data_IF_617248676707
#
_entry.id   IF_617248676707
#
_cell.length_a   1.000
_cell.length_b   1.000
_cell.length_c   1.000
_cell.angle_alpha   90.00
_cell.angle_beta   90.00
_cell.angle_gamma   90.00
#
_symmetry.space_group_name_H-M   'P 1'
#
loop_
_entity.id
_entity.type
_entity.pdbx_description
1 polymer ?
#
# COMPACT_ATOMS: atom_id res chain seq x y z
N UNK A 1 -11.26 -37.55 -1.70
CA UNK A 1 -11.03 -36.23 -1.66
C UNK A 1 -11.47 -35.33 -3.13
N UNK A 2 -12.40 -34.54 -2.66
CA UNK A 2 -12.72 -33.85 -3.83
C UNK A 2 -12.24 -32.91 -4.16
N UNK A 3 -11.11 -32.57 -5.34
CA UNK A 3 -10.35 -32.02 -5.67
C UNK A 3 -10.77 -30.51 -5.78
N UNK A 4 -11.97 -29.98 -5.04
CA UNK A 4 -13.19 -28.95 -5.32
C UNK A 4 -12.15 -27.52 -5.64
N UNK A 5 -11.15 -27.33 -5.17
CA UNK A 5 -10.29 -26.40 -5.15
C UNK A 5 -8.75 -26.35 -5.88
N UNK A 6 -8.41 -25.26 -6.12
CA UNK A 6 -6.80 -24.50 -6.62
C UNK A 6 -6.69 -23.34 -6.19
N UNK A 7 -5.45 -23.47 -5.21
CA UNK A 7 -4.55 -22.25 -5.22
C UNK A 7 -4.00 -21.37 -5.95
N UNK A 8 -4.70 -20.63 -6.60
CA UNK A 8 -4.21 -19.57 -7.42
C UNK A 8 -4.09 -18.10 -6.92
N UNK A 9 -3.15 -17.37 -7.38
CA UNK A 9 -2.72 -16.04 -7.31
C UNK A 9 -4.11 -14.84 -7.24
N UNK A 10 -4.46 -14.19 -6.81
CA UNK A 10 -5.12 -12.93 -6.58
C UNK A 10 -4.57 -11.77 -6.98
N UNK A 11 -3.25 -11.42 -6.69
CA UNK A 11 -2.54 -9.97 -6.95
C UNK A 11 -1.16 -9.99 -6.42
N UNK A 12 -0.24 -9.46 -7.44
CA UNK A 12 0.86 -8.92 -6.85
C UNK A 12 1.64 -7.65 -6.57
N UNK A 13 2.17 -7.60 -5.64
CA UNK A 13 2.43 -6.07 -5.03
C UNK A 13 3.58 -6.06 -4.65
N UNK A 14 4.54 -5.14 -5.81
CA UNK A 14 5.99 -4.73 -5.96
C UNK A 14 6.50 -3.30 -6.06
N UNK A 15 6.87 -2.87 -5.36
CA UNK A 15 7.43 -1.48 -4.94
C UNK A 15 6.11 -0.58 -5.39
N UNK A 16 5.02 -0.90 -4.83
CA UNK A 16 4.06 0.14 -4.03
C UNK A 16 2.74 -0.12 -5.72
N UNK A 17 3.39 -0.71 -6.78
CA UNK A 17 2.44 -1.11 -8.07
C UNK A 17 1.85 -1.96 -8.05
N UNK A 18 0.73 -2.35 -8.22
CA UNK A 18 -0.34 -3.75 -8.00
C UNK A 18 -0.52 -4.29 -9.35
N UNK A 19 0.13 -5.24 -9.46
CA UNK A 19 0.58 -6.33 -10.83
C UNK A 19 -0.87 -7.25 -10.91
N UNK A 20 -1.60 -7.61 -11.68
CA UNK A 20 -2.48 -8.14 -11.54
C UNK A 20 -2.46 -9.09 -13.01
N UNK A 21 -1.51 -9.23 -13.79
CA UNK A 21 -1.32 -9.94 -14.60
C UNK A 21 -1.14 -11.57 -15.04
N UNK A 22 -1.49 -12.10 -13.34
CA UNK A 22 -1.28 -13.29 -12.72
C UNK A 22 -2.54 -13.79 -12.25
N UNK A 23 -3.41 -12.52 -12.07
CA UNK A 23 -5.01 -12.88 -11.36
C UNK A 23 -4.96 -14.54 -12.05
N UNK A 24 -5.44 -15.29 -10.94
CA UNK A 24 -6.19 -16.60 -11.75
C UNK A 24 -5.46 -17.91 -11.66
N UNK A 25 -3.81 -17.30 -12.01
CA UNK A 25 -3.03 -18.82 -12.34
C UNK A 25 -2.56 -19.17 -11.00
N UNK A 26 -1.86 -20.74 -11.98
CA UNK A 26 -1.25 -21.46 -10.34
C UNK A 26 0.02 -20.72 -10.39
N UNK A 27 0.60 -20.84 -9.02
CA UNK A 27 1.72 -20.73 -8.91
C UNK A 27 2.85 -21.27 -9.84
N UNK A 28 3.66 -19.75 -10.52
CA UNK A 28 4.04 -19.75 -11.81
C UNK A 28 5.72 -19.71 -11.15
N UNK A 29 6.96 -20.40 -11.74
CA UNK A 29 8.42 -20.23 -11.15
C UNK A 29 9.38 -20.36 -12.61
N UNK A 30 10.16 -19.42 -13.10
CA UNK A 30 10.95 -19.82 -13.87
C UNK A 30 12.15 -20.75 -13.84
N UNK A 31 12.33 -21.95 -14.06
CA UNK A 31 13.06 -23.07 -13.80
C UNK A 31 14.88 -22.30 -14.12
N UNK A 32 15.44 -22.85 -12.85
CA UNK A 32 17.16 -22.76 -12.97
C UNK A 32 17.85 -24.04 -13.16
N UNK A 33 18.35 -24.25 -14.09
CA UNK A 33 18.50 -25.95 -14.49
C UNK A 33 17.42 -26.79 -14.70
N UNK A 34 18.11 -28.15 -15.14
CA UNK A 34 17.27 -28.89 -15.68
C UNK A 34 16.34 -29.89 -15.18
N UNK A 35 16.05 -29.86 -13.79
CA UNK A 35 15.66 -30.98 -13.17
C UNK A 35 13.66 -30.09 -12.00
N UNK A 36 13.53 -30.49 -12.74
CA UNK A 36 11.76 -30.07 -12.30
C UNK A 36 10.75 -29.83 -10.94
N UNK A 37 12.04 -31.56 -10.49
CA UNK A 37 11.45 -31.79 -9.08
C UNK A 37 11.95 -30.51 -8.22
N UNK A 38 13.45 -30.33 -7.95
CA UNK A 38 14.41 -29.21 -6.97
C UNK A 38 13.40 -28.30 -7.25
N UNK A 39 13.40 -27.44 -8.68
CA UNK A 39 12.86 -26.65 -8.83
C UNK A 39 11.05 -26.14 -8.46
N UNK A 40 10.53 -27.09 -8.23
CA UNK A 40 9.49 -27.11 -7.95
C UNK A 40 9.55 -27.31 -5.96
N UNK A 41 9.89 -27.89 -5.38
CA UNK A 41 10.56 -27.82 -4.04
C UNK A 41 10.47 -25.89 -4.08
N UNK A 42 11.82 -25.75 -4.66
CA UNK A 42 12.23 -23.98 -4.65
C UNK A 42 11.21 -23.01 -4.59
N UNK A 43 9.91 -23.63 -5.70
CA UNK A 43 8.78 -22.85 -6.04
C UNK A 43 8.04 -22.54 -4.81
N UNK A 44 7.79 -23.36 -3.96
CA UNK A 44 6.77 -23.62 -3.13
C UNK A 44 7.46 -22.95 -1.90
N UNK A 45 9.07 -22.94 -1.62
CA UNK A 45 9.62 -22.25 -0.70
C UNK A 45 9.55 -20.76 -1.38
N UNK A 46 10.09 -20.14 -2.36
CA UNK A 46 10.11 -19.17 -2.63
C UNK A 46 8.93 -18.35 -2.57
N UNK A 47 7.45 -19.13 -3.05
CA UNK A 47 6.65 -18.15 -3.29
C UNK A 47 5.75 -18.31 -1.89
N UNK A 48 5.44 -19.17 -1.42
CA UNK A 48 4.51 -19.97 -0.41
C UNK A 48 5.17 -19.64 0.93
N UNK A 49 6.25 -20.07 1.05
CA UNK A 49 7.10 -19.83 2.30
C UNK A 49 6.78 -21.71 3.11
N UNK A 50 6.49 -22.33 2.29
CA UNK A 50 6.48 -24.15 2.91
C UNK A 50 8.07 -24.52 2.91
N UNK A 51 8.48 -25.02 4.12
CA UNK A 51 9.76 -25.77 4.32
C UNK A 51 9.78 -26.61 3.80
N UNK A 52 10.85 -27.26 3.05
CA UNK A 52 11.25 -28.58 2.79
C UNK A 52 10.41 -29.68 3.11
N UNK A 53 10.96 -29.66 4.76
CA UNK A 53 10.01 -30.72 5.76
C UNK A 53 9.16 -30.89 5.47
N UNK A 54 7.79 -29.67 5.84
CA UNK A 54 6.75 -29.36 5.70
C UNK A 54 5.82 -30.17 3.93
N UNK A 55 7.05 -29.22 2.96
CA UNK A 55 6.30 -29.85 1.50
C UNK A 55 6.33 -31.48 1.68
N UNK A 56 7.55 -32.49 2.29
CA UNK A 56 7.18 -33.54 2.02
C UNK A 56 6.28 -34.33 3.51
N UNK A 57 6.17 -34.15 4.28
CA UNK A 57 5.07 -34.14 5.11
C UNK A 57 3.87 -34.40 4.82
N UNK A 58 3.18 -33.07 4.14
CA UNK A 58 1.79 -32.72 4.18
C UNK A 58 1.27 -32.06 2.50
N UNK A 59 2.65 -32.35 1.60
CA UNK A 59 1.88 -32.53 -0.03
C UNK A 59 2.25 -33.73 -0.41
N UNK A 60 1.45 -33.96 -1.63
CA UNK A 60 1.68 -35.14 -2.75
C UNK A 60 1.82 -34.46 -3.68
N UNK A 61 3.28 -34.65 -4.52
CA UNK A 61 3.36 -34.55 -6.21
C UNK A 61 2.94 -35.76 -6.69
N UNK A 62 2.28 -35.38 -7.68
CA UNK A 62 1.41 -36.41 -8.69
C UNK A 62 2.29 -36.52 -9.80
N UNK A 63 2.98 -36.98 -9.88
CA UNK A 63 4.15 -37.38 -10.56
C UNK A 63 3.61 -37.73 -11.90
N UNK A 64 2.27 -38.40 -11.77
CA UNK A 64 1.82 -38.75 -13.45
C UNK A 64 1.17 -37.63 -14.34
N UNK A 65 0.77 -36.73 -12.87
CA UNK A 65 0.10 -35.11 -14.11
C UNK A 65 1.18 -34.34 -14.74
N UNK A 66 2.41 -35.19 -14.44
CA UNK A 66 3.87 -34.17 -15.08
C UNK A 66 3.12 -34.01 -16.52
N UNK A 67 3.30 -33.06 -17.33
CA UNK A 67 3.27 -32.73 -18.50
C UNK A 67 4.46 -31.21 -19.06
N UNK A 68 4.93 -31.43 -20.22
CA UNK A 68 6.01 -30.65 -20.95
C UNK A 68 4.98 -30.01 -22.01
N UNK A 69 5.63 -28.90 -21.89
CA UNK A 69 4.97 -28.59 -23.23
C UNK A 69 5.81 -26.97 -23.81
N UNK A 70 5.59 -26.81 -25.24
CA UNK A 70 6.89 -25.84 -25.79
C UNK A 70 5.84 -24.85 -26.18
N UNK A 71 5.62 -23.41 -26.18
CA UNK A 71 5.00 -22.34 -26.36
C UNK A 71 5.27 -21.68 -27.14
N UNK A 72 5.29 -20.94 -27.98
CA UNK A 72 5.95 -19.67 -28.77
C UNK A 72 5.54 -18.57 -28.61
N UNK A 73 5.76 -17.90 -28.24
CA UNK A 73 5.35 -16.52 -27.69
C UNK A 73 5.76 -15.21 -28.46
N UNK A 74 5.11 -13.97 -28.85
CA UNK A 74 6.35 -12.85 -28.42
C UNK A 74 7.01 -12.36 -27.33
N UNK A 75 8.09 -12.24 -27.20
CA UNK A 75 9.13 -11.39 -26.40
C UNK A 75 8.25 -10.21 -25.85
N UNK A 76 7.62 -10.16 -24.13
CA UNK A 76 7.97 -9.04 -24.06
C UNK A 76 8.36 -8.03 -23.84
N UNK A 77 9.39 -8.42 -23.77
CA UNK A 77 10.78 -7.27 -23.21
C UNK A 77 10.78 -6.73 -24.74
N UNK A 78 10.92 -7.45 -26.06
CA UNK A 78 11.87 -7.43 -27.30
C UNK A 78 10.69 -7.48 -28.09
N UNK A 79 10.30 -6.02 -28.53
CA UNK A 79 8.47 -6.44 -29.54
C UNK A 79 8.91 -6.51 -30.63
N UNK A 80 8.46 -7.69 -31.09
CA UNK A 80 8.72 -8.92 -32.65
C UNK A 80 9.65 -9.96 -32.66
N UNK A 81 10.72 -10.28 -31.30
CA UNK A 81 11.28 -10.83 -31.14
C UNK A 81 10.10 -12.09 -30.39
N UNK A 82 10.45 -13.56 -31.22
CA UNK A 82 9.05 -14.91 -31.06
C UNK A 82 10.88 -15.74 -30.15
N UNK A 83 9.91 -15.67 -28.81
CA UNK A 83 9.85 -16.69 -27.51
C UNK A 83 10.17 -17.87 -27.44
N UNK A 84 10.90 -18.76 -27.39
CA UNK A 84 10.38 -20.07 -27.04
C UNK A 84 10.27 -20.46 -25.10
N UNK A 85 9.38 -20.58 -24.80
CA UNK A 85 8.87 -21.07 -23.23
C UNK A 85 8.93 -22.72 -23.40
N UNK A 86 10.13 -22.70 -22.56
CA UNK A 86 9.65 -24.72 -22.57
C UNK A 86 8.96 -24.65 -21.00
N UNK A 87 7.40 -25.35 -20.80
CA UNK A 87 6.74 -24.83 -19.99
C UNK A 87 6.25 -26.82 -19.13
N UNK A 88 7.04 -26.69 -17.60
CA UNK A 88 6.95 -27.83 -17.00
C UNK A 88 5.89 -27.58 -16.28
N UNK A 89 4.43 -28.31 -15.98
CA UNK A 89 3.48 -28.55 -15.47
C UNK A 89 3.11 -29.81 -14.77
N UNK A 90 2.73 -29.48 -12.79
CA UNK A 90 2.55 -30.73 -12.30
C UNK A 90 1.65 -30.03 -11.35
N UNK A 91 0.89 -31.29 -11.03
CA UNK A 91 -0.39 -31.21 -10.09
C UNK A 91 0.60 -31.52 -8.07
N UNK A 92 -0.44 -31.03 -7.75
CA UNK A 92 0.48 -31.09 -5.99
C UNK A 92 -0.69 -31.06 -5.05
N UNK A 93 -0.64 -32.26 -4.55
CA UNK A 93 -1.97 -32.00 -3.44
C UNK A 93 -2.02 -32.07 -1.58
N UNK A 94 -2.81 -31.56 -1.26
CA UNK A 94 -2.53 -31.20 0.03
C UNK A 94 -2.88 -32.21 0.89
N UNK A 95 -2.31 -33.32 1.45
CA UNK A 95 -2.82 -34.31 1.91
C UNK A 95 -3.50 -34.62 3.47
N UNK A 96 -3.57 -33.52 4.17
CA UNK A 96 -3.81 -33.16 5.62
C UNK A 96 -4.34 -31.63 5.77
N UNK A 97 -5.27 -31.10 4.95
CA UNK A 97 -6.01 -29.40 4.91
C UNK A 97 -6.03 -29.05 6.79
N UNK A 98 -6.64 -29.75 7.60
CA UNK A 98 -6.44 -29.77 8.87
C UNK A 98 -5.08 -29.43 9.47
N UNK A 99 -3.93 -29.33 8.91
CA UNK A 99 -2.88 -29.39 9.67
C UNK A 99 -2.95 -28.17 9.70
N UNK A 100 -2.21 -27.98 11.48
CA UNK A 100 -2.26 -26.72 12.04
C UNK A 100 -0.95 -25.24 11.24
N UNK A 101 -0.29 -26.42 10.52
CA UNK A 101 0.91 -25.92 9.81
C UNK A 101 0.43 -25.09 8.92
N UNK A 102 -0.88 -25.14 8.31
CA UNK A 102 -1.30 -25.20 6.80
C UNK A 102 -2.43 -24.08 6.93
N UNK A 103 -2.49 -23.58 8.16
CA UNK A 103 -3.67 -22.35 8.71
C UNK A 103 -2.88 -21.00 8.20
N UNK A 104 -1.53 -20.57 8.12
CA UNK A 104 -1.19 -19.36 7.46
C UNK A 104 -1.07 -19.56 5.32
N UNK A 105 -1.80 -20.64 5.08
CA UNK A 105 -2.46 -20.64 3.62
C UNK A 105 -3.38 -20.75 3.44
N UNK A 106 -4.71 -20.18 4.54
CA UNK A 106 -5.74 -19.90 4.96
C UNK A 106 -7.18 -21.28 5.20
N UNK A 107 -6.53 -22.46 5.20
CA UNK A 107 -6.61 -23.71 4.94
C UNK A 107 -7.15 -24.04 7.02
N UNK A 108 -8.18 -24.78 7.00
CA UNK A 108 -9.12 -25.71 5.98
C UNK A 108 -9.94 -24.99 5.33
N UNK A 109 -10.42 -23.59 5.85
CA UNK A 109 -11.55 -22.63 5.33
C UNK A 109 -11.23 -22.24 3.92
N UNK A 110 -10.22 -22.26 3.56
CA UNK A 110 -10.01 -21.35 2.03
C UNK A 110 -9.61 -19.91 2.48
N UNK A 111 -9.20 -19.29 3.25
CA UNK A 111 -9.05 -18.09 3.30
C UNK A 111 -8.29 -17.81 2.32
N UNK A 112 -8.26 -16.46 1.94
CA UNK A 112 -7.44 -15.81 0.98
C UNK A 112 -6.06 -15.36 2.19
N UNK A 113 -4.90 -15.56 1.65
CA UNK A 113 -3.64 -15.10 2.61
C UNK A 113 -2.23 -14.51 1.56
N UNK A 114 -1.70 -13.62 2.37
CA UNK A 114 -0.39 -12.52 1.91
C UNK A 114 0.34 -13.73 2.32
N UNK A 115 1.82 -13.45 1.01
CA UNK A 115 3.02 -14.13 1.85
C UNK A 115 4.03 -12.81 1.12
N UNK A 116 4.52 -12.45 2.12
CA UNK A 116 6.10 -11.30 1.85
C UNK A 116 7.16 -11.94 1.39
N UNK A 117 7.87 -11.40 0.57
CA UNK A 117 9.27 -12.11 0.59
C UNK A 117 10.27 -10.63 -0.22
N UNK A 118 11.45 -10.77 0.04
CA UNK A 118 12.42 -9.85 -0.33
C UNK A 118 12.79 -10.13 -1.42
N UNK A 119 12.81 -9.90 -3.11
CA UNK A 119 13.48 -9.69 -3.90
C UNK A 119 14.50 -9.50 -3.92
N UNK A 120 15.86 -10.52 -3.94
CA UNK A 120 17.54 -10.39 -4.48
C UNK A 120 17.40 -9.90 -5.59
N UNK A 121 16.55 -10.65 -6.29
CA UNK A 121 17.42 -10.61 -7.66
C UNK A 121 17.79 -9.75 -8.35
N UNK A 122 17.35 -8.47 -8.14
CA UNK A 122 17.45 -7.52 -9.46
C UNK A 122 18.78 -6.80 -8.86
N UNK A 123 19.51 -6.53 -8.03
CA UNK A 123 20.58 -6.41 -8.03
C UNK A 123 22.05 -6.56 -8.53
N UNK A 124 22.08 -7.23 -8.76
CA UNK A 124 23.43 -7.96 -9.30
C UNK A 124 24.29 -7.08 -10.46
N UNK A 125 23.22 -6.20 -11.29
CA UNK A 125 24.55 -5.78 -12.33
C UNK A 125 24.66 -4.29 -12.20
N UNK A 126 23.62 -3.20 -11.56
CA UNK A 126 24.13 -2.34 -11.73
C UNK A 126 24.47 -0.84 -10.70
N UNK A 127 23.99 -1.43 -9.23
CA UNK A 127 24.29 -0.31 -8.44
C UNK A 127 24.93 -0.88 -7.35
N UNK A 128 26.53 0.00 -7.08
CA UNK A 128 27.35 -0.24 -6.12
C UNK A 128 27.63 0.94 -4.96
N UNK A 129 25.97 1.17 -4.33
CA UNK A 129 25.47 1.44 -3.36
C UNK A 129 24.44 0.18 -2.90
N UNK A 130 24.27 -0.29 -1.87
CA UNK A 130 23.76 -0.88 -1.20
C UNK A 130 21.71 -0.93 -1.11
N UNK A 131 21.68 -1.46 -2.47
CA UNK A 131 20.03 -1.94 -3.09
C UNK A 131 19.56 -2.58 -2.44
N UNK A 132 18.91 -2.42 -1.34
CA UNK A 132 18.10 -3.33 -0.74
C UNK A 132 16.74 -3.46 -1.20
N UNK A 133 16.91 -4.84 -1.21
CA UNK A 133 15.97 -5.78 -1.92
C UNK A 133 14.79 -5.59 -2.21
N UNK A 134 14.08 -5.42 -3.01
CA UNK A 134 12.48 -4.66 -3.21
C UNK A 134 11.45 -5.78 -2.55
N UNK A 135 11.05 -5.54 -1.51
CA UNK A 135 10.07 -6.14 -1.11
C UNK A 135 8.50 -6.33 -1.86
N UNK A 136 8.32 -8.14 -2.27
CA UNK A 136 7.34 -8.25 -3.24
C UNK A 136 6.15 -9.09 -2.01
N UNK A 137 4.90 -8.80 -2.47
CA UNK A 137 4.05 -9.17 -1.80
C UNK A 137 2.56 -9.56 -2.52
N UNK A 138 2.48 -11.22 -2.19
CA UNK A 138 1.82 -12.04 -3.35
C UNK A 138 0.33 -12.70 -2.22
N UNK A 139 -0.46 -11.76 -3.32
CA UNK A 139 -1.86 -12.33 -2.10
C UNK A 139 -1.98 -13.50 -3.27
N UNK A 140 -2.97 -14.30 -2.20
CA UNK A 140 -3.26 -15.55 -3.08
C UNK A 140 -4.68 -15.92 -2.45
N UNK A 141 -5.38 -17.35 -3.66
CA UNK A 141 -6.46 -17.46 -2.85
C UNK A 141 -6.85 -19.24 -3.58
N UNK A 142 -7.88 -19.77 -2.65
CA UNK A 142 -8.39 -21.10 -3.65
C UNK A 142 -9.50 -20.93 -4.27
N UNK A 143 -9.65 -21.51 -5.29
CA UNK A 143 -11.09 -21.01 -6.05
C UNK A 143 -11.21 -22.31 -6.26
N UNK A 144 -12.89 -22.49 -6.80
CA UNK A 144 -13.44 -23.59 -7.01
C UNK A 144 -12.53 -24.16 -8.80
N UNK A 145 -12.31 -25.57 -8.53
CA UNK A 145 -11.48 -25.65 -10.09
C UNK A 145 -12.23 -25.43 -11.50
N UNK A 146 -13.27 -25.56 -11.49
CA UNK A 146 -14.45 -25.25 -11.87
C UNK A 146 -14.69 -24.16 -12.50
N UNK A 147 -14.33 -22.85 -11.40
CA UNK A 147 -14.00 -21.57 -11.78
C UNK A 147 -12.55 -20.84 -12.21
N UNK A 148 -11.34 -21.79 -11.52
CA UNK A 148 -10.34 -22.02 -12.25
C UNK A 148 -10.05 -21.89 -13.98
N UNK A 149 -10.85 -23.27 -14.15
CA UNK A 149 -10.61 -24.37 -15.63
C UNK A 149 -11.91 -23.49 -16.69
N UNK A 150 -12.59 -22.96 -16.29
CA UNK A 150 -13.95 -22.22 -17.06
C UNK A 150 -13.69 -20.79 -17.35
N UNK A 151 -12.52 -20.25 -16.93
CA UNK A 151 -11.79 -18.92 -17.49
C UNK A 151 -11.15 -19.10 -19.11
N UNK A 152 -12.11 -19.01 -20.04
CA UNK A 152 -10.76 -19.28 -21.19
C UNK A 152 -9.54 -17.92 -20.83
N UNK A 153 -8.71 -18.27 -21.01
CA UNK A 153 -7.33 -17.44 -21.19
C UNK A 153 -7.61 -16.94 -22.29
N UNK A 154 -8.28 -15.57 -22.12
CA UNK A 154 -8.30 -14.43 -23.06
C UNK A 154 -6.99 -14.34 -23.59
N UNK A 155 -6.88 -14.58 -24.16
CA UNK A 155 -5.59 -14.18 -25.43
C UNK A 155 -5.68 -12.63 -25.57
N UNK A 156 -5.14 -11.95 -25.18
CA UNK A 156 -4.89 -10.50 -25.24
C UNK A 156 -4.13 -10.88 -26.17
N UNK A 157 -5.06 -10.90 -27.61
CA UNK A 157 -3.99 -10.15 -28.48
C UNK A 157 -3.89 -8.92 -28.80
N UNK A 158 -2.34 -8.61 -27.93
CA UNK A 158 -1.84 -7.88 -27.86
C UNK A 158 -1.83 -7.11 -29.45
N UNK A 159 -3.22 -6.28 -29.84
CA UNK A 159 -2.91 -5.21 -30.84
C UNK A 159 -1.68 -4.33 -30.72
N UNK A 160 -0.79 -4.30 -31.48
CA UNK A 160 0.66 -3.77 -31.51
C UNK A 160 0.12 -2.31 -31.87
N UNK A 161 -0.85 -1.42 -30.96
CA UNK A 161 -0.83 -0.24 -31.01
C UNK A 161 0.46 0.44 -31.25
N UNK A 162 0.98 0.58 -32.52
CA UNK A 162 2.08 1.58 -33.18
C UNK A 162 1.90 3.02 -32.42
N UNK A 163 1.00 3.25 -31.31
CA UNK A 163 0.99 4.72 -30.54
C UNK A 163 1.57 4.60 -29.26
N UNK A 164 2.50 3.34 -28.61
CA UNK A 164 3.30 3.49 -27.96
C UNK A 164 4.45 4.30 -27.62
N UNK A 165 4.49 5.14 -29.15
CA UNK A 165 6.24 5.84 -29.38
C UNK A 165 5.55 7.10 -29.09
N UNK A 166 4.23 7.21 -28.30
CA UNK A 166 3.81 8.88 -28.91
C UNK A 166 3.06 9.19 -27.19
N UNK A 167 3.35 8.40 -26.28
CA UNK A 167 2.90 8.55 -24.98
C UNK A 167 3.87 9.05 -24.25
N UNK A 168 5.15 9.67 -24.63
CA UNK A 168 5.69 10.58 -23.76
C UNK A 168 5.06 11.49 -23.04
N UNK A 169 4.21 10.83 -22.34
CA UNK A 169 3.52 11.71 -20.87
C UNK A 169 4.62 12.67 -20.38
N UNK A 170 4.79 13.93 -21.25
CA UNK A 170 5.42 15.24 -20.80
C UNK A 170 4.95 15.30 -19.11
N UNK A 171 6.19 15.07 -18.85
CA UNK A 171 5.84 14.56 -17.13
C UNK A 171 5.77 16.11 -16.46
N UNK A 172 4.41 16.18 -16.37
CA UNK A 172 3.97 17.54 -15.95
C UNK A 172 4.36 18.10 -14.24
N UNK A 173 5.33 19.10 -14.88
CA UNK A 173 6.03 19.55 -13.54
C UNK A 173 4.74 19.36 -12.39
N UNK A 174 5.30 18.59 -11.74
CA UNK A 174 4.83 18.52 -10.72
C UNK A 174 5.22 19.80 -9.30
N UNK A 175 3.91 20.43 -9.37
CA UNK A 175 3.88 21.42 -8.34
C UNK A 175 4.52 21.08 -6.71
N UNK A 176 5.64 20.93 -6.18
CA UNK A 176 5.78 20.35 -5.10
C UNK A 176 4.95 20.70 -4.22
N UNK A 177 4.12 19.42 -3.74
CA UNK A 177 3.12 19.69 -2.79
C UNK A 177 4.03 20.33 -1.60
N UNK A 178 2.83 21.16 -0.75
CA UNK A 178 3.47 21.59 -0.01
C UNK A 178 3.15 20.92 1.96
N UNK A 179 4.27 20.46 2.31
CA UNK A 179 4.15 19.22 3.11
C UNK A 179 4.33 20.07 5.11
N UNK A 180 4.07 19.57 5.67
CA UNK A 180 4.00 19.49 7.32
C UNK A 180 5.52 19.20 7.70
N UNK A 181 5.82 19.90 8.68
CA UNK A 181 7.55 19.85 8.94
C UNK A 181 7.26 18.33 9.58
N UNK A 182 8.18 17.33 9.65
CA UNK A 182 8.60 16.51 10.24
C UNK A 182 8.38 16.52 11.96
N UNK A 183 7.98 15.89 12.54
CA UNK A 183 7.81 16.12 13.99
C UNK A 183 9.68 15.98 14.53
N UNK A 184 9.78 16.82 15.31
CA UNK A 184 11.24 16.94 16.50
C UNK A 184 11.61 15.61 17.18
N UNK A 185 12.96 15.22 16.89
CA UNK A 185 13.48 14.21 18.00
C UNK A 185 13.14 12.78 17.09
N UNK A 186 14.36 12.13 16.81
CA UNK A 186 14.12 10.73 15.84
C UNK A 186 13.92 9.51 17.24
N UNK A 187 13.13 9.15 16.84
CA UNK A 187 13.23 7.42 17.30
C UNK A 187 14.77 7.15 17.63
N UNK A 188 15.22 6.39 18.57
CA UNK A 188 16.51 5.96 18.75
C UNK A 188 16.60 5.12 17.54
N UNK A 189 17.72 4.76 17.21
CA UNK A 189 18.11 4.01 16.11
C UNK A 189 18.12 2.49 16.83
N UNK A 190 16.90 2.10 16.03
CA UNK A 190 16.65 0.66 16.40
C UNK A 190 17.94 0.06 15.72
N UNK A 191 18.39 -1.07 16.71
CA UNK A 191 19.17 -2.26 15.70
C UNK A 191 18.40 -3.53 15.46
N UNK A 192 18.41 -3.88 14.43
CA UNK A 192 17.71 -5.15 14.10
C UNK A 192 18.45 -6.17 14.19
N UNK A 193 18.96 -6.92 16.02
CA UNK A 193 18.83 -8.39 15.53
C UNK A 193 17.60 -9.10 15.35
N UNK A 194 18.28 -10.29 14.93
CA UNK A 194 17.02 -10.94 13.72
C UNK A 194 15.89 -11.24 14.74
N UNK A 195 15.91 -11.36 15.94
CA UNK A 195 14.71 -12.22 16.59
C UNK A 195 14.00 -11.48 17.15
N UNK A 196 13.74 -10.06 17.25
CA UNK A 196 13.16 -8.70 17.71
C UNK A 196 12.46 -7.65 17.02
N UNK A 197 10.96 -7.96 17.15
CA UNK A 197 9.97 -6.91 16.44
C UNK A 197 10.85 -5.60 16.64
N UNK A 198 11.14 -5.01 15.77
CA UNK A 198 11.76 -3.64 15.38
C UNK A 198 10.89 -2.51 15.56
N UNK A 199 9.67 -2.64 15.44
CA UNK A 199 8.59 -2.06 16.17
C UNK A 199 7.70 -1.56 17.45
N UNK A 200 8.62 -3.25 18.17
CA UNK A 200 7.97 -3.25 19.91
C UNK A 200 8.95 -2.27 20.22
N UNK A 201 10.93 -2.32 19.65
CA UNK A 201 11.48 -1.73 20.25
C UNK A 201 11.49 0.07 20.19
N UNK A 202 10.80 0.39 19.01
CA UNK A 202 11.08 1.68 18.84
C UNK A 202 9.88 2.31 19.31
N UNK A 203 8.87 1.38 19.78
CA UNK A 203 7.62 1.80 21.22
C UNK A 203 7.80 1.49 22.30
N UNK A 204 9.00 0.80 22.92
CA UNK A 204 8.50 0.51 23.93
C UNK A 204 8.63 1.40 25.64
N UNK A 205 9.07 2.87 24.95
CA UNK A 205 8.83 3.42 26.05
C UNK A 205 8.38 4.90 25.69
N UNK A 206 7.74 4.53 24.82
CA UNK A 206 6.95 5.81 23.96
C UNK A 206 5.33 5.58 24.72
N UNK A 207 4.68 6.67 25.23
CA UNK A 207 3.40 6.53 25.58
C UNK A 207 2.61 7.58 24.95
N UNK A 208 1.80 7.46 24.88
CA UNK A 208 0.35 8.29 24.30
C UNK A 208 0.43 9.46 25.62
N UNK A 209 0.96 10.44 25.15
CA UNK A 209 0.21 12.17 25.65
C UNK A 209 -0.93 12.37 26.09
N UNK A 210 -1.84 11.64 26.68
CA UNK A 210 -3.36 11.88 26.94
C UNK A 210 -3.46 13.14 27.30
N UNK A 211 -2.56 14.25 28.22
CA UNK A 211 -2.72 15.10 28.04
C UNK A 211 -2.80 16.24 27.17
N UNK A 212 -1.84 15.83 26.40
CA UNK A 212 -1.92 16.60 24.98
C UNK A 212 -3.37 16.36 24.01
N UNK A 213 -3.61 15.21 23.84
CA UNK A 213 -4.63 14.11 23.11
C UNK A 213 -6.03 14.77 23.83
N UNK A 214 -6.53 14.87 24.86
CA UNK A 214 -7.46 15.80 25.45
C UNK A 214 -7.14 17.48 25.68
N UNK A 215 -6.00 17.64 25.81
CA UNK A 215 -5.95 19.37 25.62
C UNK A 215 -6.23 19.53 23.38
N UNK A 216 -6.00 18.98 23.15
CA UNK A 216 -6.43 19.19 21.66
C UNK A 216 -7.64 19.10 21.58
N UNK A 217 -8.52 17.65 22.17
CA UNK A 217 -10.27 17.53 21.77
C UNK A 217 -10.67 18.94 22.35
N UNK A 218 -10.63 19.51 23.87
CA UNK A 218 -11.14 20.64 24.67
C UNK A 218 -10.92 21.43 24.25
N UNK A 219 -9.93 22.39 23.37
CA UNK A 219 -9.54 23.34 22.70
C UNK A 219 -9.43 23.94 21.05
N UNK A 220 -10.31 22.64 20.49
CA UNK A 220 -10.54 22.51 19.04
C UNK A 220 -11.23 23.64 18.75
N UNK A 221 -12.10 24.32 19.31
CA UNK A 221 -13.36 25.46 19.17
C UNK A 221 -13.00 26.54 20.19
N UNK A 222 -11.91 26.21 20.27
CA UNK A 222 -11.02 27.58 20.61
C UNK A 222 -10.43 29.03 19.96
N UNK A 223 -11.31 29.95 19.90
CA UNK A 223 -10.33 30.66 19.04
C UNK A 223 -8.67 31.29 19.00
N UNK A 224 -8.42 31.27 20.38
CA UNK A 224 -6.93 31.26 20.74
C UNK A 224 -6.17 29.73 20.13
N UNK A 225 -6.47 28.88 20.10
CA UNK A 225 -6.05 27.75 19.94
C UNK A 225 -5.71 27.52 18.33
N UNK A 226 -4.64 27.93 17.84
CA UNK A 226 -4.20 27.72 16.51
C UNK A 226 -3.89 26.36 15.72
N UNK A 227 -3.77 26.09 14.34
CA UNK A 227 -3.68 25.46 13.93
C UNK A 227 -2.45 24.78 14.34
N UNK A 228 -1.33 25.61 14.55
CA UNK A 228 -0.15 25.00 14.63
C UNK A 228 -0.12 24.34 16.31
N UNK A 229 -0.87 24.82 17.58
CA UNK A 229 -1.21 24.35 18.71
C UNK A 229 -2.27 23.06 18.39
N UNK A 230 -2.77 22.96 17.42
CA UNK A 230 -3.45 21.35 16.95
C UNK A 230 -2.17 20.74 16.75
N UNK A 231 -1.42 20.76 15.64
CA UNK A 231 -0.40 19.80 15.07
C UNK A 231 0.86 19.52 16.48
N UNK A 232 1.13 20.68 17.47
CA UNK A 232 2.06 20.49 18.58
C UNK A 232 1.82 19.44 18.95
N UNK A 233 0.09 20.08 19.77
CA UNK A 233 -0.19 18.80 20.30
C UNK A 233 -0.68 17.56 20.20
N UNK A 234 -1.35 16.88 18.64
CA UNK A 234 -1.46 16.07 18.21
C UNK A 234 0.13 14.81 17.70
N UNK A 235 1.09 16.06 17.38
CA UNK A 235 2.59 15.28 17.10
C UNK A 235 3.55 14.86 18.87
N UNK A 236 2.86 15.90 19.86
CA UNK A 236 3.63 15.41 21.29
C UNK A 236 2.53 14.51 21.96
N UNK A 237 0.94 14.13 21.40
CA UNK A 237 0.26 12.91 21.84
C UNK A 237 0.74 11.80 21.21
N UNK A 238 1.09 11.53 20.04
CA UNK A 238 0.87 9.82 19.30
C UNK A 238 2.57 9.89 18.66
N UNK A 239 2.82 9.32 19.42
CA UNK A 239 4.88 8.95 19.55
C UNK A 239 4.45 7.94 18.05
N UNK A 240 3.69 7.22 17.64
CA UNK A 240 3.29 6.37 16.65
C UNK A 240 3.53 7.19 15.04
N UNK A 241 2.92 8.39 15.16
CA UNK A 241 3.16 9.45 14.07
C UNK A 241 4.98 9.78 13.64
N UNK A 242 5.81 9.17 14.72
CA UNK A 242 7.21 9.31 14.84
C UNK A 242 7.43 8.11 13.47
N UNK A 243 6.67 6.66 13.39
CA UNK A 243 6.93 5.48 13.27
C UNK A 243 7.09 5.55 11.47
N UNK A 244 6.29 6.43 10.48
CA UNK A 244 6.25 6.65 9.37
C UNK A 244 7.35 7.53 8.88
N UNK A 245 8.08 8.38 9.94
CA UNK A 245 9.84 8.91 9.44
C UNK A 245 10.62 8.14 9.93
N UNK A 246 10.50 6.81 10.84
CA UNK A 246 11.66 6.01 10.88
C UNK A 246 11.80 4.86 9.99
N UNK A 247 12.06 5.59 8.62
CA UNK A 247 12.45 5.31 7.37
C UNK A 247 14.08 4.84 7.20
N UNK A 248 14.29 3.64 7.41
CA UNK A 248 15.25 3.15 6.60
C UNK A 248 15.28 3.15 5.19
N UNK A 249 16.37 3.25 4.56
CA UNK A 249 16.16 3.95 3.20
C UNK A 249 14.66 3.87 1.97
N UNK A 250 14.00 4.80 1.99
CA UNK A 250 12.61 4.46 0.53
C UNK A 250 12.01 3.47 0.17
N UNK A 251 11.80 3.04 1.83
CA UNK A 251 10.78 1.80 1.81
C UNK A 251 9.11 2.47 1.30
N UNK A 252 8.69 1.81 0.58
CA UNK A 252 7.29 2.03 0.42
C UNK A 252 6.37 1.24 1.51
N UNK A 253 5.40 2.21 2.26
CA UNK A 253 4.46 1.84 3.12
C UNK A 253 3.82 0.65 2.20
N UNK A 254 2.64 -0.07 3.10
CA UNK A 254 1.81 -1.47 2.81
C UNK A 254 0.97 -0.64 1.39
N UNK A 255 0.83 0.29 1.80
CA UNK A 255 -0.11 1.22 0.72
C UNK A 255 0.35 1.73 -0.19
N UNK A 256 2.00 1.40 -1.10
CA UNK A 256 2.98 1.62 -2.09
C UNK A 256 3.39 2.94 -2.24
N UNK A 257 3.07 4.09 -0.91
CA UNK A 257 3.20 4.93 -0.88
C UNK A 257 4.77 5.61 0.29
N UNK A 258 5.24 6.91 -0.13
CA UNK A 258 6.27 6.98 0.70
C UNK A 258 5.92 7.21 2.32
N UNK A 259 6.82 6.58 3.23
CA UNK A 259 6.36 6.68 4.61
C UNK A 259 6.32 8.34 5.13
N UNK A 260 6.84 9.07 4.28
CA UNK A 260 6.38 10.74 4.38
C UNK A 260 5.38 11.19 3.93
N UNK A 261 4.80 10.20 2.30
CA UNK A 261 3.66 10.77 2.08
C UNK A 261 2.41 10.28 2.91
N UNK A 262 2.83 9.11 4.05
CA UNK A 262 1.65 8.29 4.65
C UNK A 262 1.73 9.35 6.26
N UNK A 263 2.94 9.93 6.34
CA UNK A 263 3.13 10.89 7.35
C UNK A 263 1.99 12.29 7.14
N UNK A 264 2.40 12.59 5.63
CA UNK A 264 1.22 13.58 5.48
C UNK A 264 0.40 13.92 5.34
N UNK A 265 -0.22 12.43 4.57
CA UNK A 265 -1.85 12.07 4.80
C UNK A 265 -2.36 12.21 6.09
N UNK A 266 -1.92 11.68 7.18
CA UNK A 266 -2.14 11.16 8.52
C UNK A 266 -2.83 12.44 8.84
N UNK A 267 -1.32 13.48 8.92
CA UNK A 267 -1.67 14.82 9.76
C UNK A 267 -2.46 15.04 8.81
N UNK A 268 -2.79 15.30 7.43
CA UNK A 268 -3.67 16.21 6.98
C UNK A 268 -5.46 15.84 6.90
N UNK A 269 -5.64 14.45 7.53
CA UNK A 269 -6.64 13.80 7.82
C UNK A 269 -7.24 14.58 9.19
N UNK A 270 -6.02 14.72 9.86
CA UNK A 270 -6.34 15.25 11.53
C UNK A 270 -6.74 16.63 11.32
N UNK A 271 -6.24 17.32 10.38
CA UNK A 271 -6.10 18.49 10.44
C UNK A 271 -7.74 19.12 9.36
N UNK A 272 -8.11 17.65 9.18
CA UNK A 272 -9.47 17.84 7.94
C UNK A 272 -10.41 18.07 9.16
N UNK A 273 -10.45 16.83 10.15
CA UNK A 273 -11.04 17.21 11.34
C UNK A 273 -11.14 18.30 12.32
N UNK A 274 -10.03 18.72 12.75
CA UNK A 274 -9.83 20.55 12.87
C UNK A 274 -10.60 21.43 12.32
N UNK A 275 -10.33 21.28 11.33
CA UNK A 275 -10.79 22.66 10.09
C UNK A 275 -13.08 22.34 9.67
N UNK A 276 -12.86 21.11 9.81
CA UNK A 276 -14.27 20.78 9.85
C UNK A 276 -15.35 21.37 11.45
N UNK A 277 -14.16 20.51 12.33
CA UNK A 277 -15.23 21.37 13.56
C UNK A 277 -15.18 22.54 14.07
N UNK A 278 -14.04 23.28 13.17
CA UNK A 278 -14.51 25.21 13.76
C UNK A 278 -14.78 25.75 12.47
N UNK A 279 -16.29 25.55 11.52
CA UNK A 279 -17.21 25.90 10.63
C UNK A 279 -17.38 27.53 10.76
N UNK A 280 -17.32 27.84 11.81
CA UNK A 280 -18.15 29.10 12.62
C UNK A 280 -16.74 30.53 12.69
N UNK A 281 -15.27 29.44 12.26
CA UNK A 281 -13.84 30.42 12.85
C UNK A 281 -13.73 30.15 11.20
N UNK A 282 -13.90 30.11 10.39
CA UNK A 282 -13.37 30.12 8.89
C UNK A 282 -12.76 28.59 8.49
N UNK A 283 -13.17 27.41 9.39
CA UNK A 283 -12.61 26.44 8.88
C UNK A 283 -13.05 25.93 7.83
N UNK A 284 -14.05 26.08 6.90
CA UNK A 284 -14.48 25.62 5.70
C UNK A 284 -13.24 26.26 4.94
N UNK A 285 -13.61 27.72 5.01
CA UNK A 285 -11.95 28.18 3.78
C UNK A 285 -10.43 27.22 4.10
N UNK A 286 -9.87 27.33 5.65
CA UNK A 286 -8.94 26.35 6.02
C UNK A 286 -8.95 25.45 5.42
N UNK A 287 -10.31 24.65 5.40
CA UNK A 287 -9.69 22.98 4.98
C UNK A 287 -9.64 23.15 3.02
N UNK A 288 -10.85 24.19 2.28
CA UNK A 288 -10.57 24.42 1.00
C UNK A 288 -8.85 24.75 0.08
N UNK A 289 -8.46 25.87 1.06
CA UNK A 289 -7.74 26.63 0.65
C UNK A 289 -6.02 26.18 1.44
N UNK A 290 -6.78 25.38 2.67
CA UNK A 290 -5.02 25.36 3.43
C UNK A 290 -5.12 26.69 4.24
N UNK A 291 -3.67 26.44 4.53
CA UNK A 291 -3.44 28.09 5.12
C UNK A 291 -2.23 28.51 4.94
N UNK A 292 -1.99 29.61 5.74
CA UNK A 292 -0.72 30.99 4.99
C UNK A 292 0.84 30.19 5.50
N UNK A 293 1.84 30.80 5.50
CA UNK A 293 2.76 30.23 6.27
C UNK A 293 2.87 30.41 7.75
N UNK A 294 2.41 31.44 8.21
CA UNK A 294 2.04 31.48 9.50
C UNK A 294 1.13 30.93 10.25
N UNK A 295 0.41 29.48 9.68
CA UNK A 295 -0.70 29.10 10.22
C UNK A 295 -1.55 29.68 10.86
N UNK A 296 -2.07 30.76 10.25
CA UNK A 296 -3.34 31.38 11.27
C UNK A 296 -4.57 31.61 9.76
N UNK A 297 -4.05 32.28 8.95
CA UNK A 297 -5.30 32.94 7.92
C UNK A 297 -5.07 31.40 6.68
N UNK A 298 -6.60 31.36 6.32
CA UNK A 298 -7.24 30.66 5.08
C UNK A 298 -6.29 31.93 3.75
N UNK A 299 -5.87 30.69 2.49
CA UNK A 299 -5.25 31.10 1.67
C UNK A 299 -6.46 31.60 0.52
N UNK A 300 -7.22 32.46 0.85
CA UNK A 300 -8.44 33.02 0.63
C UNK A 300 -8.30 34.11 -1.15
N UNK A 301 -7.30 34.41 -1.43
CA UNK A 301 -6.44 35.76 -2.45
C UNK A 301 -6.30 34.38 -2.94
N UNK A 302 -6.01 34.78 -4.13
CA UNK A 302 -5.24 34.41 -5.64
C UNK A 302 -3.94 34.57 -5.15
N UNK A 303 -2.85 34.08 -5.36
CA UNK A 303 -1.47 34.29 -5.96
C UNK A 303 -0.96 35.65 -6.36
N UNK A 304 -0.20 36.59 -6.17
CA UNK A 304 -0.31 37.97 -7.11
C UNK A 304 0.56 37.66 -8.24
N UNK A 305 1.61 36.45 -8.39
CA UNK A 305 2.11 36.33 -10.00
C UNK A 305 2.36 35.07 -9.68
N UNK A 306 1.15 33.92 -10.20
CA UNK A 306 0.89 32.58 -9.75
C UNK A 306 1.08 32.13 -11.65
N UNK A 307 1.54 30.94 -11.05
CA UNK A 307 1.96 30.27 -12.70
C UNK A 307 0.51 29.81 -12.97
N UNK A 308 0.40 29.15 -14.17
CA UNK A 308 -1.02 28.92 -14.73
C UNK A 308 -1.31 27.67 -13.80
N UNK A 309 -0.41 26.92 -13.35
CA UNK A 309 -0.89 25.43 -12.09
C UNK A 309 -1.11 26.03 -10.71
N UNK A 310 -0.86 27.11 -10.25
CA UNK A 310 -1.29 27.80 -9.19
C UNK A 310 -2.47 28.57 -9.17
N UNK A 311 -2.75 29.13 -10.34
CA UNK A 311 -3.83 29.47 -10.86
C UNK A 311 -5.17 28.33 -11.19
N UNK A 312 -4.94 27.45 -11.70
CA UNK A 312 -5.43 25.78 -11.88
C UNK A 312 -5.76 25.31 -10.48
N UNK A 313 -4.62 25.29 -9.73
CA UNK A 313 -4.71 24.94 -8.18
C UNK A 313 -5.96 25.96 -7.68
N UNK A 314 -5.71 26.96 -7.26
CA UNK A 314 -6.58 28.17 -6.79
C UNK A 314 -8.00 28.29 -7.55
N UNK A 315 -8.30 27.64 -8.43
CA UNK A 315 -9.75 27.73 -9.22
C UNK A 315 -10.20 26.35 -8.80
N UNK A 316 -9.86 25.29 -8.61
CA UNK A 316 -10.60 24.49 -8.31
C UNK A 316 -10.75 24.05 -7.00
N UNK A 317 -9.76 24.85 -5.68
CA UNK A 317 -9.91 25.00 -4.42
C UNK A 317 -10.92 25.62 -4.10
N UNK A 318 -11.32 26.83 -4.97
CA UNK A 318 -12.67 27.90 -4.88
C UNK A 318 -13.99 27.40 -5.07
N UNK A 319 -13.49 26.51 -6.47
CA UNK A 319 -14.89 25.73 -6.97
C UNK A 319 -15.37 25.14 -5.89
N UNK A 320 -14.31 24.06 -5.22
CA UNK A 320 -14.97 23.16 -4.19
C UNK A 320 -15.78 23.94 -3.23
N UNK A 321 -14.59 24.75 -2.80
CA UNK A 321 -15.29 25.65 -1.54
C UNK A 321 -16.92 26.07 -1.83
N UNK A 322 -17.34 26.72 -3.08
CA UNK A 322 -18.51 27.34 -3.49
C UNK A 322 -19.34 26.51 -3.86
N UNK A 323 -19.16 25.19 -4.41
CA UNK A 323 -20.10 24.40 -4.63
C UNK A 323 -20.25 22.97 -3.73
N UNK A 324 -19.39 23.28 -2.42
CA UNK A 324 -19.68 21.80 -1.48
C UNK A 324 -20.46 22.52 -0.60
N UNK A 325 -21.65 21.60 -0.15
CA UNK A 325 -22.88 21.85 0.70
C UNK A 325 -22.17 21.64 2.41
N UNK A 326 -21.42 22.65 2.40
CA UNK A 326 -20.97 22.44 3.81
C UNK A 326 -22.20 22.40 5.41
N UNK A 327 -23.51 22.97 4.79
CA UNK A 327 -24.55 22.47 6.09
C UNK A 327 -24.62 21.14 6.23
N UNK A 328 -24.76 19.88 5.00
CA UNK A 328 -24.72 18.65 5.13
C UNK A 328 -23.54 18.03 5.54
N UNK A 329 -22.17 18.44 5.50
CA UNK A 329 -21.09 18.07 5.98
C UNK A 329 -20.94 18.64 7.70
N UNK A 330 -21.65 19.65 8.10
CA UNK A 330 -21.47 20.05 9.37
C UNK A 330 -22.97 18.99 10.15
N UNK A 331 -24.06 18.45 9.67
CA UNK A 331 -24.43 17.97 10.01
C UNK A 331 -23.82 16.45 10.64
N UNK A 332 -22.98 16.12 9.25
CA UNK A 332 -22.50 14.81 9.85
C UNK A 332 -21.66 14.50 10.89
N UNK A 333 -21.38 15.94 11.05
CA UNK A 333 -20.44 15.95 12.64
C UNK A 333 -21.57 16.28 14.18
N UNK A 334 -23.00 16.69 13.72
CA UNK A 334 -23.79 16.49 14.46
C UNK A 334 -24.41 15.53 15.02
N UNK A 335 -24.96 14.77 13.95
CA UNK A 335 -25.51 13.47 14.05
C UNK A 335 -24.47 12.04 14.53
N UNK A 336 -23.31 12.19 14.00
CA UNK A 336 -21.94 11.54 14.82
C UNK A 336 -21.88 11.80 16.25
N UNK A 337 -22.31 12.81 16.93
CA UNK A 337 -22.26 13.34 18.49
C UNK A 337 -20.67 14.00 18.67
N UNK A 338 -20.24 14.27 17.61
CA UNK A 338 -18.65 15.14 17.83
C UNK A 338 -19.10 17.13 17.91
N UNK A 339 -20.46 17.16 17.80
CA UNK A 339 -21.26 18.61 17.50
C UNK A 339 -22.30 18.42 18.55
N UNK A 340 -22.90 20.11 18.57
CA UNK A 340 -23.78 19.96 18.88
C UNK A 340 -24.47 21.21 17.81
N UNK A 341 -26.08 20.66 17.47
CA UNK A 341 -26.41 21.58 16.50
C UNK A 341 -26.07 23.29 16.96
N UNK A 342 -25.86 23.50 18.05
CA UNK A 342 -25.65 25.05 18.53
C UNK A 342 -23.90 25.36 17.94
N UNK A 343 -23.26 24.47 17.33
CA UNK A 343 -21.59 24.19 17.04
C UNK A 343 -20.92 24.88 18.04
N UNK A 344 -21.25 24.41 19.38
CA UNK A 344 -20.69 23.71 20.43
C UNK A 344 -20.21 22.54 20.51
N UNK A 345 -19.12 22.44 21.26
CA UNK A 345 -18.31 20.73 21.26
C UNK A 345 -19.33 20.33 22.80
N UNK A 346 -19.40 18.68 22.39
CA UNK A 346 -20.39 17.76 23.25
C UNK A 346 -18.91 16.92 23.66
N UNK A 347 -18.20 17.10 24.91
CA UNK A 347 -16.90 16.79 25.19
C UNK A 347 -16.90 15.31 25.73
#
# INVERSE_FOLDING_TARGET
LTHDQVLVMKMKVQNGKIDKRDRGKPITMQMVGEDWATNLEMALTQRLGVSAEMQQQLFHVDASSYKFSEEVANSRSFPGLKTVYFVNEVSIYVTDPNHVDLHFMGLPDGNDFPFTRMDRTTSVQFSSRGSSGSIVVSHWGWLPVAEAMSKPVKKNEQRLTFADSIMCLEAKEVVPKRRVPAPEGKLPPVSFDEEKLALQEAMKNQKTDWVKAKRAANRILDPAYSCRNFFDDVVGAFPELKLYLVGYGAHLSSSGRSADDEYQRTICALFAVYWLMRRNQRGAECFSYGLTDDWKAPRIMPPSDPSDEEWAEFSKRKAFHEETDWASVFRLFVDAGLMLASGRHNP
#
